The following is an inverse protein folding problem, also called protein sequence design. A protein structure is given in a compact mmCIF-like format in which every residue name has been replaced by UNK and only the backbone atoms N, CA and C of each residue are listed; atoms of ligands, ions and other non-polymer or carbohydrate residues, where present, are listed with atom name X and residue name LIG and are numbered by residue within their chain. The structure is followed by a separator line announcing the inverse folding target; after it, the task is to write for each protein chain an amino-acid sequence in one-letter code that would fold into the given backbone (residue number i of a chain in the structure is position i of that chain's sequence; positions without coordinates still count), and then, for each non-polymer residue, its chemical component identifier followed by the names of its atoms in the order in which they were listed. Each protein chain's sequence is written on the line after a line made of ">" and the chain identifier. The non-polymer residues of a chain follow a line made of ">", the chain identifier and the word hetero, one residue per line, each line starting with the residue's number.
data_IF_411412124764
#
_entry.id   IF_411412124764
#
_cell.length_a   1.000
_cell.length_b   1.000
_cell.length_c   1.000
_cell.angle_alpha   90.00
_cell.angle_beta   90.00
_cell.angle_gamma   90.00
#
_symmetry.space_group_name_H-M   'P 1'
#
loop_
_entity.id
_entity.type
_entity.pdbx_description
1 polymer ?
#
# COMPACT_ATOMS: atom_id res chain seq x y z
N UNK A 1 -14.52 7.47 29.26
CA UNK A 1 -13.59 8.25 28.08
C UNK A 1 -14.56 8.07 26.96
N UNK A 2 -14.56 8.27 25.89
CA UNK A 2 -14.73 8.22 24.59
C UNK A 2 -13.44 7.60 23.77
N UNK A 3 -13.74 6.54 22.89
CA UNK A 3 -12.61 6.45 22.19
C UNK A 3 -12.10 7.50 21.28
N UNK A 4 -10.51 7.24 20.91
CA UNK A 4 -10.20 8.31 19.96
C UNK A 4 -11.22 8.42 18.54
N UNK A 5 -10.83 9.24 17.86
CA UNK A 5 -11.67 8.87 16.38
C UNK A 5 -10.62 8.19 15.23
N UNK A 6 -11.12 7.30 14.48
CA UNK A 6 -10.44 6.64 14.02
C UNK A 6 -9.67 7.33 12.86
N UNK A 7 -10.24 8.30 12.24
CA UNK A 7 -9.38 8.92 11.41
C UNK A 7 -8.54 9.79 12.05
N UNK A 8 -8.16 10.24 12.95
CA UNK A 8 -7.32 10.89 13.62
C UNK A 8 -6.15 10.12 13.94
N UNK A 9 -6.60 8.88 14.24
CA UNK A 9 -5.58 7.55 14.53
C UNK A 9 -4.36 7.39 12.98
N UNK A 10 -5.56 7.00 12.16
CA UNK A 10 -5.03 6.95 10.99
C UNK A 10 -4.50 7.82 10.22
N UNK A 11 -4.66 9.80 10.39
CA UNK A 11 -4.13 10.75 10.49
C UNK A 11 -2.10 10.77 10.67
N UNK A 12 -2.31 10.20 11.83
CA UNK A 12 -1.57 10.37 12.80
C UNK A 12 -0.46 9.18 12.48
N UNK A 13 -0.68 7.65 11.89
CA UNK A 13 0.13 6.92 11.36
C UNK A 13 0.61 7.30 10.04
N UNK A 14 -0.22 8.06 9.16
CA UNK A 14 0.13 8.37 7.95
C UNK A 14 1.17 9.36 8.18
N UNK A 15 1.40 10.06 9.11
CA UNK A 15 2.48 11.29 9.00
C UNK A 15 3.60 10.61 9.87
N UNK A 16 3.40 9.75 10.69
CA UNK A 16 4.56 9.49 11.86
C UNK A 16 5.22 8.04 10.48
N UNK A 17 4.53 7.21 9.60
CA UNK A 17 5.36 6.44 8.32
C UNK A 17 6.02 7.41 7.64
N UNK A 18 5.42 8.52 7.20
CA UNK A 18 6.21 9.40 6.14
C UNK A 18 7.40 9.84 6.59
N UNK A 19 7.25 10.38 7.82
CA UNK A 19 8.03 11.29 8.37
C UNK A 19 9.24 10.40 9.13
N UNK A 20 9.26 8.90 8.90
CA UNK A 20 10.56 8.03 8.93
C UNK A 20 10.57 7.47 7.87
N UNK A 21 10.22 7.47 6.81
CA UNK A 21 9.79 7.12 5.36
C UNK A 21 11.87 7.52 4.85
N UNK A 22 12.53 7.05 4.76
CA UNK A 22 13.69 7.72 3.75
C UNK A 22 14.24 6.80 2.64
N UNK A 23 13.13 7.50 1.56
CA UNK A 23 13.05 6.97 -0.20
C UNK A 23 14.22 6.55 -0.55
N UNK A 24 14.52 5.41 -1.44
CA UNK A 24 15.57 5.28 -1.97
C UNK A 24 15.76 6.27 -3.47
N UNK A 25 14.66 6.37 -3.49
CA UNK A 25 14.43 7.59 -4.87
C UNK A 25 14.28 9.41 -4.65
N UNK A 26 15.19 9.76 -4.85
CA UNK A 26 14.75 11.12 -4.82
C UNK A 26 13.71 11.83 -5.34
N UNK A 27 12.79 11.09 -6.21
CA UNK A 27 12.11 12.09 -6.74
C UNK A 27 10.95 11.61 -5.54
N UNK A 28 10.82 10.37 -4.88
CA UNK A 28 9.79 9.54 -3.88
C UNK A 28 9.73 10.92 -2.66
N UNK A 29 11.06 11.34 -2.25
CA UNK A 29 11.62 12.03 -1.23
C UNK A 29 10.97 13.55 -0.90
N UNK A 30 11.20 14.42 -2.21
CA UNK A 30 10.41 15.52 -2.69
C UNK A 30 8.95 15.42 -2.80
N UNK A 31 8.09 14.47 -3.05
CA UNK A 31 6.91 14.53 -3.26
C UNK A 31 6.48 13.97 -1.84
N UNK A 32 6.78 12.98 -1.00
CA UNK A 32 6.84 12.35 0.61
C UNK A 32 6.61 13.66 1.23
N UNK A 33 7.77 14.84 1.43
CA UNK A 33 7.67 15.94 1.18
C UNK A 33 6.66 16.84 1.49
N UNK A 34 5.43 16.89 0.50
CA UNK A 34 4.63 17.46 -0.30
C UNK A 34 2.95 16.66 0.47
N UNK A 35 3.55 15.25 0.97
CA UNK A 35 2.35 14.73 0.97
C UNK A 35 2.54 14.67 2.85
N UNK A 36 3.96 14.89 3.80
CA UNK A 36 3.98 15.13 4.63
C UNK A 36 3.25 16.83 5.34
N UNK A 37 3.50 17.61 4.31
CA UNK A 37 2.81 19.10 4.32
C UNK A 37 1.54 18.72 4.17
N UNK A 38 0.10 18.10 2.91
CA UNK A 38 -0.96 17.72 3.07
C UNK A 38 -1.04 17.17 4.49
N UNK A 39 -0.62 16.23 4.94
CA UNK A 39 -1.00 15.35 6.11
C UNK A 39 -0.83 16.75 7.23
N UNK A 40 -0.32 17.59 7.94
CA UNK A 40 0.31 18.09 8.65
C UNK A 40 -1.21 19.22 8.35
N UNK A 41 -1.27 19.82 9.93
CA UNK A 41 -2.06 20.68 9.97
C UNK A 41 -1.64 21.46 11.31
N UNK A 42 -2.29 22.81 11.55
CA UNK A 42 -1.92 23.45 12.64
C UNK A 42 -1.95 22.99 14.18
N UNK A 43 -2.66 21.97 14.16
CA UNK A 43 -3.09 21.12 15.68
C UNK A 43 -2.74 20.22 15.14
N UNK A 44 -1.95 19.28 14.38
CA UNK A 44 -1.22 18.08 14.45
C UNK A 44 -2.13 17.61 13.21
N UNK A 45 -2.17 16.25 12.98
CA UNK A 45 -2.30 16.13 11.68
C UNK A 45 -3.79 16.16 11.61
N UNK A 46 -4.21 16.22 10.09
CA UNK A 46 -5.35 16.42 9.80
C UNK A 46 -6.47 15.26 9.27
N UNK A 47 -7.37 15.01 10.45
CA UNK A 47 -8.20 13.90 10.43
C UNK A 47 -9.31 13.89 8.41
N UNK A 48 -9.34 14.91 8.02
CA UNK A 48 -9.93 15.56 6.64
C UNK A 48 -9.15 14.53 5.70
N UNK A 49 -7.72 14.71 5.72
CA UNK A 49 -6.69 14.61 4.82
C UNK A 49 -6.99 13.07 4.84
N UNK A 50 -7.25 12.11 4.93
CA UNK A 50 -7.78 10.32 5.14
C UNK A 50 -9.28 9.74 4.91
N UNK A 51 -9.88 11.22 5.00
CA UNK A 51 -11.29 10.93 4.77
C UNK A 51 -12.28 11.13 3.17
N UNK A 52 -12.62 10.05 2.83
CA UNK A 52 -13.36 10.33 1.47
C UNK A 52 -14.27 11.48 1.41
N UNK A 53 -14.66 11.52 2.64
CA UNK A 53 -15.65 13.11 2.49
C UNK A 53 -15.16 14.03 2.95
N UNK A 54 -13.71 14.15 3.07
CA UNK A 54 -12.82 15.03 4.43
C UNK A 54 -12.39 16.71 2.96
N UNK A 55 -13.29 16.18 1.81
CA UNK A 55 -12.65 16.99 0.82
C UNK A 55 -12.09 16.71 -0.67
N UNK A 56 -11.89 17.58 -1.50
CA UNK A 56 -12.00 16.91 -3.35
C UNK A 56 -10.48 16.21 -3.07
N UNK A 57 -9.51 16.11 -1.98
CA UNK A 57 -8.23 15.74 -2.28
C UNK A 57 -8.05 15.16 -0.82
N UNK A 58 -7.84 13.44 -1.26
CA UNK A 58 -7.50 12.75 0.52
C UNK A 58 -6.52 11.65 0.24
N UNK A 59 -5.98 11.30 0.94
CA UNK A 59 -5.19 9.91 1.11
C UNK A 59 -5.84 8.75 0.52
N UNK A 60 -5.08 7.78 -0.13
CA UNK A 60 -5.74 6.49 -0.25
C UNK A 60 -4.41 5.58 0.11
N UNK A 61 -4.63 4.34 0.07
CA UNK A 61 -3.60 3.14 0.39
C UNK A 61 -3.80 2.33 -0.58
N UNK A 62 -2.67 1.81 -1.42
CA UNK A 62 -2.37 0.65 -2.16
C UNK A 62 -1.83 -0.52 -1.50
N UNK A 63 -2.00 -1.41 -2.23
CA UNK A 63 -0.80 -2.65 -2.30
C UNK A 63 -0.24 -3.07 -3.60
N UNK A 64 1.15 -3.18 -3.53
CA UNK A 64 1.58 -4.13 -5.13
C UNK A 64 1.87 -5.29 -4.23
N UNK A 65 1.09 -6.21 -4.86
CA UNK A 65 1.25 -8.12 -4.23
C UNK A 65 2.16 -8.23 -5.58
N UNK A 66 3.53 -8.66 -4.73
CA UNK A 66 4.75 -9.13 -5.47
C UNK A 66 4.73 -10.99 -5.20
N UNK A 67 5.33 -11.16 -6.03
CA UNK A 67 5.90 -12.75 -6.24
C UNK A 67 7.18 -12.31 -5.02
N UNK A 68 7.31 -13.42 -4.17
CA UNK A 68 8.87 -13.63 -3.52
C UNK A 68 9.91 -13.32 -4.11
N UNK A 69 9.89 -13.64 -5.35
CA UNK A 69 11.35 -13.56 -6.53
C UNK A 69 11.42 -12.31 -7.19
N UNK A 70 10.62 -10.73 -7.13
CA UNK A 70 10.25 -10.07 -7.60
C UNK A 70 9.54 -9.79 -8.87
N UNK A 71 9.57 -10.95 -9.16
CA UNK A 71 9.55 -11.03 -11.06
C UNK A 71 7.55 -11.42 -11.72
N UNK A 72 6.68 -11.31 -10.24
CA UNK A 72 5.49 -11.23 -11.18
C UNK A 72 5.54 -10.23 -10.19
N UNK A 73 4.08 -9.26 -10.88
CA UNK A 73 3.38 -8.45 -9.76
C UNK A 73 1.53 -8.71 -10.52
N UNK A 74 0.94 -8.72 -9.40
CA UNK A 74 -0.69 -9.20 -9.56
C UNK A 74 -1.18 -7.56 -9.45
N UNK A 75 -2.14 -7.89 -10.37
CA UNK A 75 -2.89 -6.30 -11.16
C UNK A 75 -4.66 -6.91 -10.69
N UNK A 76 -5.19 -6.37 -10.47
CA UNK A 76 -6.94 -6.00 -11.40
C UNK A 76 -7.11 -4.98 -12.26
N UNK A 77 -7.97 -5.72 -12.99
CA UNK A 77 -8.52 -5.05 -14.26
C UNK A 77 -9.38 -4.37 -13.35
N UNK A 78 -9.47 -2.52 -13.65
CA UNK A 78 -10.13 -1.97 -13.17
C UNK A 78 -11.15 -1.93 -13.60
N UNK A 79 -12.75 -2.21 -13.51
CA UNK A 79 -14.21 -2.03 -13.86
C UNK A 79 -14.60 -0.91 -14.71
N UNK A 80 -14.26 0.45 -13.66
CA UNK A 80 -15.24 2.07 -14.23
C UNK A 80 -13.51 2.22 -15.12
N UNK A 81 -12.57 2.28 -14.90
CA UNK A 81 -10.91 2.76 -15.48
C UNK A 81 -10.97 2.01 -16.67
N UNK A 82 -10.91 0.66 -17.16
CA UNK A 82 -11.05 -0.10 -18.02
C UNK A 82 -9.40 0.12 -18.34
N UNK A 83 -8.70 -0.17 -17.44
CA UNK A 83 -7.11 -0.21 -16.98
C UNK A 83 -6.70 -0.94 -16.08
N UNK A 84 -5.59 -1.27 -15.97
CA UNK A 84 -4.73 -2.39 -15.28
C UNK A 84 -3.97 -2.03 -14.24
N UNK A 85 -4.13 -2.04 -12.77
CA UNK A 85 -3.64 -1.50 -11.66
C UNK A 85 -3.24 -2.15 -10.53
N UNK A 86 -2.70 -1.43 -9.52
CA UNK A 86 -2.73 -2.52 -8.56
C UNK A 86 -3.73 -2.40 -7.39
N UNK A 87 -4.07 -3.17 -6.77
CA UNK A 87 -5.46 -3.37 -6.05
C UNK A 87 -5.39 -2.37 -4.42
N UNK A 88 -5.85 -1.56 -4.03
CA UNK A 88 -6.20 -0.61 -3.16
C UNK A 88 -7.14 0.79 -3.36
N UNK A 89 -7.42 1.25 -2.09
CA UNK A 89 -8.34 1.98 -2.10
C UNK A 89 -8.52 3.25 -1.22
N UNK A 90 -9.69 3.55 -1.24
CA UNK A 90 -9.87 4.39 -0.40
C UNK A 90 -9.66 4.26 1.49
N UNK A 91 -9.22 4.77 2.74
CA UNK A 91 -9.63 4.35 3.66
C UNK A 91 -11.33 4.01 4.36
N UNK A 92 -11.45 2.89 4.76
CA UNK A 92 -12.82 2.77 5.88
C UNK A 92 -12.86 3.28 6.91
N UNK A 93 -14.30 3.94 7.88
CA UNK A 93 -14.17 4.53 9.25
C UNK A 93 -13.43 3.58 10.34
N UNK A 94 -13.18 2.45 9.91
CA UNK A 94 -12.55 1.72 11.06
C UNK A 94 -10.76 1.43 10.69
N UNK A 95 -10.69 2.05 9.82
CA UNK A 95 -8.92 1.79 9.55
C UNK A 95 -8.34 2.80 10.82
N UNK A 96 -7.83 2.50 11.12
CA UNK A 96 -6.16 3.02 12.06
C UNK A 96 -5.09 2.90 11.89
N UNK A 97 -4.70 2.35 10.85
CA UNK A 97 -3.38 2.32 9.93
C UNK A 97 -3.23 2.17 8.44
N UNK A 98 -2.49 3.43 7.81
CA UNK A 98 -2.77 2.97 6.37
C UNK A 98 -2.43 2.02 5.63
N UNK A 99 -1.10 1.05 6.15
CA UNK A 99 -0.91 -0.40 5.78
C UNK A 99 -2.13 -1.46 6.04
N UNK A 100 -2.71 -1.35 6.97
CA UNK A 100 -4.05 -2.38 7.61
C UNK A 100 -5.18 -1.87 6.22
N UNK A 101 -5.36 -0.92 5.77
CA UNK A 101 -6.05 -0.68 5.09
C UNK A 101 -5.98 -1.11 3.24
N UNK A 102 -4.14 -0.37 3.29
CA UNK A 102 -3.93 -0.92 2.21
C UNK A 102 -3.96 -2.59 1.77
N UNK A 103 -3.57 -3.21 2.92
CA UNK A 103 -3.61 -5.01 2.97
C UNK A 103 -5.10 -5.29 2.89
N UNK A 104 -6.20 -4.69 4.12
CA UNK A 104 -7.71 -4.82 3.74
C UNK A 104 -7.82 -5.26 2.10
N UNK A 105 -7.63 -4.11 1.54
CA UNK A 105 -8.10 -3.94 0.12
C UNK A 105 -7.18 -4.99 -0.90
N UNK A 106 -6.30 -5.11 -0.77
CA UNK A 106 -5.80 -6.15 -1.90
C UNK A 106 -6.06 -7.48 -1.21
N UNK A 107 -6.90 -7.74 0.32
CA UNK A 107 -7.48 -9.19 0.46
C UNK A 107 -8.75 -9.09 -0.19
N UNK A 108 -9.79 -8.14 0.14
CA UNK A 108 -10.72 -8.14 -0.50
C UNK A 108 -10.97 -8.06 -2.32
N UNK A 109 -10.10 -7.04 -2.91
CA UNK A 109 -9.96 -6.89 -4.19
C UNK A 109 -9.55 -8.11 -5.03
N UNK A 110 -8.53 -9.19 -4.43
CA UNK A 110 -7.95 -9.99 -4.73
C UNK A 110 -8.28 -11.43 -4.64
N UNK A 111 -9.32 -11.58 -3.52
CA UNK A 111 -9.63 -12.79 -3.20
C UNK A 111 -8.33 -14.21 -2.37
N UNK A 112 -7.12 -13.62 -2.33
CA UNK A 112 -5.73 -13.40 -1.45
C UNK A 112 -5.73 -13.36 -0.43
N UNK A 113 -6.23 -14.42 0.76
CA UNK A 113 -6.34 -14.26 2.56
C UNK A 113 -4.61 -14.52 2.77
N UNK A 114 -3.90 -15.63 2.17
CA UNK A 114 -2.96 -15.55 2.65
C UNK A 114 -1.46 -14.48 2.10
N UNK A 115 -1.80 -13.28 2.12
CA UNK A 115 -0.70 -11.97 2.03
C UNK A 115 0.19 -11.98 3.43
N UNK A 116 1.68 -12.08 2.91
CA UNK A 116 2.50 -11.79 3.81
C UNK A 116 3.09 -9.94 3.41
N UNK A 117 2.67 -9.14 4.28
CA UNK A 117 2.78 -8.01 4.82
C UNK A 117 4.32 -8.06 4.38
N UNK A 118 5.36 -6.80 3.71
CA UNK A 118 6.36 -6.49 3.72
C UNK A 118 6.77 -5.61 4.82
N UNK A 119 7.68 -6.67 5.72
CA UNK A 119 7.76 -5.92 6.68
C UNK A 119 9.86 -5.64 6.30
N UNK A 120 10.44 -4.51 6.28
CA UNK A 120 11.66 -4.22 5.89
C UNK A 120 12.36 -4.05 7.14
N UNK A 121 11.74 -3.53 8.53
CA UNK A 121 12.83 -3.96 9.82
C UNK A 121 11.82 -5.11 10.59
N UNK A 122 11.63 -6.45 10.60
CA UNK A 122 11.40 -7.42 11.28
C UNK A 122 12.21 -6.62 12.30
N UNK A 123 11.34 -7.60 13.17
CA UNK A 123 11.40 -7.30 15.14
C UNK A 123 13.25 -8.15 15.16
N UNK A 124 14.23 -7.58 15.69
CA UNK A 124 15.56 -8.24 15.96
C UNK A 124 15.74 -9.57 15.70
N UNK A 125 15.28 -10.58 15.02
CA UNK A 125 15.53 -11.67 15.58
C UNK A 125 14.43 -12.78 14.93
N UNK A 126 13.87 -12.36 14.09
CA UNK A 126 13.02 -13.11 12.84
C UNK A 126 13.53 -13.40 11.88
N UNK A 127 14.14 -14.30 11.43
CA UNK A 127 14.90 -14.84 9.82
C UNK A 127 14.23 -14.33 8.60
N UNK A 128 13.90 -13.54 7.47
CA UNK A 128 13.54 -13.41 6.77
C UNK A 128 13.03 -14.81 5.41
N UNK A 129 13.83 -15.95 5.83
CA UNK A 129 12.98 -17.09 5.47
C UNK A 129 13.17 -18.08 5.99
N UNK A 130 12.47 -17.78 7.32
CA UNK A 130 11.73 -18.69 8.43
C UNK A 130 10.19 -18.81 7.43
N UNK A 131 10.08 -20.34 6.83
CA UNK A 131 8.64 -21.15 6.89
C UNK A 131 7.90 -20.85 8.25
N UNK A 132 6.85 -20.51 8.11
CA UNK A 132 5.87 -20.01 9.14
C UNK A 132 5.68 -21.61 9.45
N UNK A 133 5.82 -21.83 10.99
CA UNK A 133 5.70 -22.54 11.97
C UNK A 133 4.27 -22.96 11.78
N UNK A 134 4.14 -24.30 11.45
CA UNK A 134 2.54 -24.94 11.99
C UNK A 134 2.29 -24.92 13.19
N UNK A 135 1.14 -23.73 13.38
CA UNK A 135 0.85 -23.94 15.23
C UNK A 135 0.72 -22.49 16.13
N UNK A 136 1.49 -21.73 16.00
CA UNK A 136 1.36 -20.44 16.73
C UNK A 136 0.02 -19.84 16.11
N UNK A 137 -1.14 -20.07 17.65
CA UNK A 137 -1.94 -19.44 17.48
C UNK A 137 -1.59 -17.98 17.24
N UNK A 138 -2.40 -17.08 16.50
CA UNK A 138 -2.26 -15.88 16.45
C UNK A 138 -2.83 -14.92 17.72
N UNK A 139 -1.89 -14.72 18.47
CA UNK A 139 -1.89 -13.65 19.60
C UNK A 139 -1.62 -12.23 18.93
N UNK A 140 -2.72 -12.18 17.80
CA UNK A 140 -1.97 -10.36 17.24
C UNK A 140 -3.56 -9.93 18.09
N UNK A 141 -2.95 -8.87 19.09
CA UNK A 141 -3.56 -7.71 19.93
C UNK A 141 -3.45 -6.60 18.46
N UNK A 142 -5.15 -6.22 18.01
CA UNK A 142 -5.61 -5.39 17.05
C UNK A 142 -3.85 -3.94 16.65
N UNK A 143 -3.05 -4.51 16.04
CA UNK A 143 -1.77 -3.69 15.85
C UNK A 143 -1.54 -3.94 14.51
N UNK A 144 -2.11 -3.23 13.50
CA UNK A 144 -1.19 -3.66 12.28
C UNK A 144 0.00 -3.70 11.95
N UNK A 145 0.63 -4.27 10.94
CA UNK A 145 1.91 -4.76 10.83
C UNK A 145 3.13 -3.66 10.83
N UNK A 146 3.96 -3.53 11.20
CA UNK A 146 4.86 -2.51 10.64
C UNK A 146 5.15 -2.09 9.19
N UNK A 147 4.74 -2.22 8.54
CA UNK A 147 4.88 -2.06 7.00
C UNK A 147 5.35 -0.81 6.30
N UNK A 148 6.63 0.02 6.02
CA UNK A 148 7.00 1.26 5.94
C UNK A 148 6.27 1.02 4.33
N UNK A 149 6.05 2.51 3.77
CA UNK A 149 6.07 2.92 2.81
C UNK A 149 6.97 2.69 1.77
N UNK A 150 6.66 2.57 0.97
CA UNK A 150 7.43 1.89 -0.75
C UNK A 150 7.19 3.35 -1.73
N UNK A 151 6.23 3.66 -1.50
CA UNK A 151 5.95 4.57 -2.92
C UNK A 151 4.79 5.21 -2.53
N UNK A 152 5.30 6.93 -2.49
CA UNK A 152 3.78 7.67 -2.57
C UNK A 152 3.52 8.31 -4.12
N UNK A 153 2.37 8.07 -4.61
CA UNK A 153 1.73 8.65 -6.21
C UNK A 153 0.47 9.50 -6.08
N UNK A 154 0.58 10.62 -6.63
CA UNK A 154 -0.33 11.64 -6.83
C UNK A 154 -1.27 11.85 -8.08
N UNK A 155 -2.29 11.51 -8.28
CA UNK A 155 -2.96 11.33 -9.56
C UNK A 155 -4.54 11.73 -9.40
N UNK A 156 -4.42 12.73 -10.74
CA UNK A 156 -6.37 13.48 -10.48
C UNK A 156 -7.51 11.93 -11.16
N UNK A 157 -8.35 12.34 -10.46
CA UNK A 157 -9.58 11.55 -11.51
C UNK A 157 -10.56 12.35 -11.98
N UNK A 158 -11.40 11.72 -13.05
CA UNK A 158 -11.96 12.43 -14.08
C UNK A 158 -13.19 12.83 -13.33
N UNK A 159 -14.38 13.89 -13.70
CA UNK A 159 -15.47 14.36 -13.28
C UNK A 159 -16.11 13.39 -12.91
N UNK A 160 -16.50 12.34 -13.28
CA UNK A 160 -17.29 11.09 -13.51
C UNK A 160 -16.93 10.16 -11.70
N UNK A 161 -15.99 10.69 -11.06
CA UNK A 161 -15.48 10.30 -9.64
C UNK A 161 -16.04 11.18 -8.59
N UNK A 162 -16.93 12.00 -8.92
CA UNK A 162 -17.70 12.73 -8.16
C UNK A 162 -16.80 13.93 -7.42
N UNK A 163 -16.90 14.45 -6.52
CA UNK A 163 -16.11 15.37 -5.46
C UNK A 163 -15.24 15.47 -5.25
N UNK A 164 -14.59 14.06 -5.51
CA UNK A 164 -12.98 13.59 -4.92
C UNK A 164 -12.40 14.07 -6.89
N UNK A 165 -11.40 14.56 -6.80
CA UNK A 165 -10.31 15.52 -7.83
C UNK A 165 -8.65 14.74 -7.60
N UNK A 166 -8.41 14.54 -6.45
CA UNK A 166 -6.94 13.78 -6.30
C UNK A 166 -6.52 13.40 -5.18
N UNK A 167 -5.91 11.97 -5.84
CA UNK A 167 -5.77 10.92 -4.76
C UNK A 167 -4.24 10.85 -4.13
N UNK A 168 -4.05 11.39 -3.21
CA UNK A 168 -2.56 11.06 -2.51
C UNK A 168 -2.23 9.78 -2.27
N UNK A 169 -1.73 9.07 -2.81
CA UNK A 169 -1.77 7.26 -2.82
C UNK A 169 -0.45 6.47 -1.94
N UNK A 170 -0.62 6.10 -1.09
CA UNK A 170 0.49 5.64 -0.06
C UNK A 170 0.68 3.98 -0.33
N UNK A 171 2.20 3.64 -1.59
CA UNK A 171 1.68 2.19 -1.23
C UNK A 171 2.65 1.47 -0.57
N UNK A 172 1.88 0.23 -0.53
CA UNK A 172 2.54 -0.82 0.28
C UNK A 172 2.93 -2.21 -0.57
N UNK A 173 3.50 -2.96 0.18
CA UNK A 173 4.17 -3.95 -0.55
C UNK A 173 3.35 -5.53 0.53
N UNK A 174 2.66 -6.21 -0.11
CA UNK A 174 2.65 -7.71 0.34
C UNK A 174 2.96 -8.80 -1.00
N UNK A 175 3.93 -10.14 -0.33
CA UNK A 175 4.25 -10.98 -1.09
C UNK A 175 2.77 -11.81 -1.10
N UNK A 176 3.14 -13.08 -2.17
CA UNK A 176 1.56 -13.83 -2.23
C UNK A 176 2.33 -15.20 -3.20
N UNK A 177 2.09 -16.32 -3.29
CA UNK A 177 2.19 -17.27 -4.30
C UNK A 177 1.70 -16.80 -5.58
N UNK A 178 2.23 -17.16 -6.94
CA UNK A 178 1.95 -16.59 -7.92
C UNK A 178 0.70 -17.45 -8.63
N UNK A 179 0.64 -18.94 -8.03
CA UNK A 179 -0.51 -19.87 -8.18
C UNK A 179 -1.24 -19.45 -7.08
N UNK A 180 -0.98 -18.85 -6.00
CA UNK A 180 -2.43 -18.64 -5.45
C UNK A 180 -3.91 -18.08 -6.16
N UNK A 181 -5.13 -18.87 -6.12
CA UNK A 181 -6.05 -18.54 -6.52
C UNK A 181 -6.59 -17.24 -6.31
N UNK A 182 -6.83 -16.84 -7.64
CA UNK A 182 -7.51 -15.02 -7.56
C UNK A 182 -9.11 -15.40 -8.13
N UNK A 183 -9.77 -13.89 -7.22
CA UNK A 183 -11.11 -13.74 -7.60
C UNK A 183 -11.56 -12.37 -7.81
N UNK A 184 -12.21 -12.06 -8.35
CA UNK A 184 -11.94 -10.97 -8.57
C UNK A 184 -13.76 -9.96 -7.77
N UNK A 185 -13.37 -8.80 -7.57
CA UNK A 185 -14.30 -7.97 -7.05
C UNK A 185 -15.43 -7.17 -7.36
N UNK A 186 -16.35 -6.50 -6.79
CA UNK A 186 -17.31 -5.66 -7.61
C UNK A 186 -16.95 -4.60 -8.69
N UNK A 187 -16.06 -4.42 -8.18
CA UNK A 187 -14.78 -2.55 -8.41
C UNK A 187 -13.91 -3.73 -9.83
N UNK A 188 -13.24 -4.77 -10.34
CA UNK A 188 -12.74 -5.57 -10.89
C UNK A 188 -13.52 -6.34 -11.92
N UNK A 189 -13.07 -6.54 -13.15
CA UNK A 189 -13.47 -7.34 -13.98
C UNK A 189 -12.66 -8.75 -14.01
N UNK A 190 -11.26 -8.23 -13.48
CA UNK A 190 -10.24 -9.46 -13.69
C UNK A 190 -9.22 -9.31 -13.06
N UNK A 191 -8.85 -10.28 -12.42
CA UNK A 191 -7.20 -10.23 -11.02
C UNK A 191 -6.06 -11.35 -11.56
N UNK A 192 -5.05 -11.02 -12.17
CA UNK A 192 -4.14 -11.80 -12.89
C UNK A 192 -2.70 -11.50 -12.72
N UNK A 193 -1.62 -12.22 -12.19
CA UNK A 193 -0.47 -12.05 -12.46
C UNK A 193 0.56 -11.56 -13.83
N UNK A 194 1.02 -10.93 -13.18
CA UNK A 194 2.33 -10.38 -14.58
C UNK A 194 3.49 -10.30 -14.12
N UNK A 195 4.29 -10.69 -15.36
CA UNK A 195 5.47 -10.47 -15.40
C UNK A 195 6.33 -9.00 -15.10
N UNK A 196 7.10 -8.52 -14.50
CA UNK A 196 7.28 -7.25 -13.88
C UNK A 196 8.26 -6.24 -15.24
N UNK A 197 8.65 -7.00 -16.03
CA UNK A 197 9.04 -6.88 -17.49
C UNK A 197 8.18 -7.07 -18.67
N UNK A 198 7.02 -7.62 -18.32
CA UNK A 198 5.93 -7.53 -19.49
C UNK A 198 4.96 -7.60 -18.93
N UNK A 199 4.29 -6.49 -18.49
CA UNK A 199 2.83 -6.05 -18.20
C UNK A 199 1.97 -5.59 -19.41
N UNK A 200 0.53 -5.90 -18.88
CA UNK A 200 -0.21 -6.17 -20.16
C UNK A 200 -0.57 -4.70 -20.80
N UNK A 201 -1.35 -5.04 -21.73
CA UNK A 201 -2.01 -3.54 -22.80
C UNK A 201 -2.81 -2.87 -21.95
N UNK A 202 -2.82 -1.47 -21.46
CA UNK A 202 -4.48 -1.19 -20.63
C UNK A 202 -3.47 -1.03 -19.47
N UNK A 203 -2.20 -0.90 -19.03
CA UNK A 203 -0.94 -0.37 -17.86
C UNK A 203 -1.30 0.90 -18.43
N UNK A 204 -1.46 1.95 -17.49
CA UNK A 204 -1.27 3.18 -16.81
C UNK A 204 0.59 3.67 -17.34
N UNK A 205 0.95 4.62 -18.54
CA UNK A 205 2.28 5.08 -18.89
C UNK A 205 2.85 4.95 -17.97
N UNK A 206 2.90 5.93 -16.98
CA UNK A 206 3.65 6.17 -15.55
C UNK A 206 3.62 4.99 -14.89
N UNK A 207 2.88 3.50 -14.60
CA UNK A 207 2.82 2.50 -13.53
C UNK A 207 4.12 2.01 -13.98
N UNK A 208 4.58 1.05 -15.09
CA UNK A 208 5.81 0.75 -15.34
C UNK A 208 7.17 1.29 -14.17
N UNK A 209 7.35 2.66 -14.56
CA UNK A 209 8.65 3.63 -13.68
C UNK A 209 7.88 3.34 -12.06
N UNK A 210 6.52 3.45 -11.84
CA UNK A 210 6.29 3.41 -10.33
C UNK A 210 6.72 2.21 -9.99
N UNK A 211 6.23 1.05 -10.45
CA UNK A 211 6.68 -0.30 -10.41
C UNK A 211 8.01 -0.60 -10.59
N UNK A 212 8.74 0.01 -11.05
CA UNK A 212 10.34 0.02 -11.46
C UNK A 212 11.40 0.41 -9.81
N UNK A 213 10.18 1.71 -9.27
CA UNK A 213 10.64 2.38 -8.30
C UNK A 213 10.31 1.92 -6.55
N UNK A 214 9.35 0.89 -6.92
CA UNK A 214 8.91 -0.33 -5.45
C UNK A 214 10.18 -0.83 -5.82
N UNK A 215 9.77 -1.72 -6.57
CA UNK A 215 11.07 -2.91 -6.90
C UNK A 215 12.24 -2.35 -6.17
N UNK A 216 13.10 -1.40 -6.81
CA UNK A 216 14.15 -0.69 -6.40
C UNK A 216 14.50 -0.49 -4.78
N UNK A 217 13.18 0.19 -4.40
CA UNK A 217 12.82 0.12 -2.48
C UNK A 217 13.06 -0.82 -2.17
N UNK A 218 12.00 -2.37 -2.26
CA UNK A 218 12.28 -3.57 -1.68
C UNK A 218 13.27 -4.27 -1.86
N UNK A 219 14.31 -3.82 -2.89
CA UNK A 219 15.34 -4.89 -3.26
C UNK A 219 16.38 -3.80 -2.17
N UNK A 220 16.25 -2.74 -2.09
CA UNK A 220 17.44 -1.95 -1.36
C UNK A 220 16.93 -2.05 0.46
N UNK A 221 15.99 -2.17 1.23
CA UNK A 221 15.62 -2.91 2.25
C UNK A 221 15.66 -4.29 2.55
N UNK A 222 15.64 -5.11 1.80
CA UNK A 222 15.54 -6.54 1.59
C UNK A 222 17.70 -7.02 1.82
N UNK A 223 18.25 -5.96 1.11
CA UNK A 223 19.51 -5.62 1.25
C UNK A 223 20.02 -4.89 2.78
N UNK A 224 19.61 -4.57 2.65
CA UNK A 224 19.88 -3.92 4.70
C UNK A 224 19.67 -4.01 5.78
N UNK A 225 18.69 -4.76 5.54
CA UNK A 225 17.89 -6.33 6.73
C UNK A 225 18.66 -7.83 7.07
N UNK A 226 19.96 -7.51 5.77
CA UNK A 226 20.31 -8.95 5.80
C UNK A 226 21.94 -8.86 6.79
N UNK A 227 22.05 -9.74 8.05
CA UNK A 227 23.34 -9.06 9.14
C UNK A 227 24.76 -9.33 7.93
N UNK A 228 25.44 -8.34 8.10
CA UNK A 228 26.85 -8.43 7.81
C UNK A 228 27.23 -9.91 8.31
N UNK A 229 27.54 -10.91 7.00
CA UNK A 229 28.10 -12.26 7.00
C UNK A 229 28.96 -11.90 7.87
#
# INVERSE_FOLDING_TARGET
>A
MTPPDPAALLARDALDRLDRWEPVDPRQEALAAEYRAFVRGDAGPRAEAVRRDGGPQHLTASCFVLSTGLDRVLLCFHRKGRFWVQVGGHTEPEDTTLAGAAYREAREESGIEDLVPFDPDPEPGVPLDADPEPGAESVVGAGAAPSAPVDVHRHDLAAAFGTCRTHWDVGFVAFADPDARTVVSDESEDVAWFPVDALPPGTPDDFPVRLATVLAEVRHRRRAGLPAG
#
